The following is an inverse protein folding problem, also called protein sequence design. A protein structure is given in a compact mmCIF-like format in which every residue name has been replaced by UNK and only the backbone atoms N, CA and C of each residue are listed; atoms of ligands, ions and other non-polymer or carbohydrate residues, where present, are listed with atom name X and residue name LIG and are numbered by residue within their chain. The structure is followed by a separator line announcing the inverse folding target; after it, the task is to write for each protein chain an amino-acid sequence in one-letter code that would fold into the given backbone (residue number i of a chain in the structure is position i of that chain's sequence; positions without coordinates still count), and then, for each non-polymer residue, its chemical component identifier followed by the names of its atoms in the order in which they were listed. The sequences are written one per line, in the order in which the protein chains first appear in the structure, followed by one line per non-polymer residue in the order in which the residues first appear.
data_IF_732837314473
#
_entry.id   IF_732837314473
#
_cell.length_a   1.000
_cell.length_b   1.000
_cell.length_c   1.000
_cell.angle_alpha   90.00
_cell.angle_beta   90.00
_cell.angle_gamma   90.00
#
_symmetry.space_group_name_H-M   'P 1'
#
loop_
_entity.id
_entity.type
_entity.pdbx_description
1 polymer ?
#
# COMPACT_ATOMS: atom_id res chain seq x y z
N UNK A 1 25.47 101.28 24.10
CA UNK A 1 26.13 100.14 24.72
C UNK A 1 25.19 98.92 24.45
N UNK A 2 25.99 98.02 23.63
CA UNK A 2 25.40 97.03 23.53
C UNK A 2 25.49 95.81 24.37
N UNK A 3 24.41 95.03 24.13
CA UNK A 3 24.56 93.94 25.38
C UNK A 3 24.43 92.47 24.25
N UNK A 4 25.09 91.90 24.48
CA UNK A 4 25.68 90.68 23.80
C UNK A 4 24.87 89.45 24.01
N UNK A 5 24.32 89.23 22.65
CA UNK A 5 23.35 87.50 23.40
C UNK A 5 24.17 86.65 22.85
N UNK A 6 24.17 85.78 24.14
CA UNK A 6 25.22 84.43 23.77
C UNK A 6 24.32 83.32 22.72
N UNK A 7 24.87 82.65 21.67
CA UNK A 7 24.43 81.69 21.01
C UNK A 7 24.81 80.03 21.46
N UNK A 8 23.84 79.01 22.33
CA UNK A 8 23.82 77.91 22.47
C UNK A 8 23.69 77.37 21.34
N UNK A 9 24.67 76.57 21.17
CA UNK A 9 24.37 74.62 20.32
C UNK A 9 23.27 74.22 20.67
N UNK A 10 22.61 73.87 19.68
CA UNK A 10 21.95 72.87 19.29
C UNK A 10 22.03 71.22 18.85
N UNK A 11 22.61 70.21 20.13
CA UNK A 11 22.88 69.31 19.84
C UNK A 11 21.46 68.13 19.20
N UNK A 12 21.72 68.47 17.89
CA UNK A 12 20.99 67.26 17.31
C UNK A 12 21.58 65.77 17.15
N UNK A 13 20.65 64.72 18.51
CA UNK A 13 20.59 63.42 18.62
C UNK A 13 19.74 63.02 17.30
N UNK A 14 21.13 62.54 16.24
CA UNK A 14 20.80 61.52 15.08
C UNK A 14 19.84 59.85 15.65
N UNK A 15 18.48 59.75 15.53
CA UNK A 15 18.40 58.48 16.21
C UNK A 15 18.42 57.54 15.02
N UNK A 16 19.25 56.73 14.62
CA UNK A 16 19.44 56.04 13.44
C UNK A 16 18.30 54.65 14.08
N UNK A 17 17.03 54.93 13.23
CA UNK A 17 16.45 53.70 13.18
C UNK A 17 16.50 52.29 12.49
N UNK A 18 17.38 51.08 13.38
CA UNK A 18 17.58 50.19 12.75
C UNK A 18 16.17 49.18 12.38
N UNK A 19 15.64 49.58 10.66
CA UNK A 19 14.87 48.69 10.12
C UNK A 19 15.31 47.20 10.17
N UNK A 20 14.73 46.55 11.13
CA UNK A 20 15.09 45.16 11.45
C UNK A 20 13.50 44.33 10.06
N UNK A 21 14.59 44.32 8.98
CA UNK A 21 14.26 43.39 7.94
C UNK A 21 14.10 42.20 8.53
N UNK A 22 12.99 41.75 8.95
CA UNK A 22 12.11 40.14 8.75
C UNK A 22 12.18 39.48 7.78
N UNK A 23 13.45 38.70 7.16
CA UNK A 23 13.27 37.81 6.04
C UNK A 23 12.37 36.74 6.37
N UNK A 24 11.37 37.04 6.46
CA UNK A 24 10.49 35.52 5.78
C UNK A 24 10.37 34.58 5.29
N UNK A 25 12.00 33.34 5.76
CA UNK A 25 12.45 32.68 4.75
C UNK A 25 11.16 31.95 4.59
N UNK A 26 10.92 31.86 3.22
CA UNK A 26 9.80 30.90 2.07
C UNK A 26 10.09 30.00 2.53
N UNK A 27 9.79 28.84 3.63
CA UNK A 27 9.54 27.96 3.85
C UNK A 27 9.22 26.75 2.54
N UNK A 28 10.06 26.12 2.33
CA UNK A 28 9.67 25.53 0.41
C UNK A 28 8.91 24.63 1.07
N UNK A 29 7.61 24.57 0.55
CA UNK A 29 6.63 23.56 0.88
C UNK A 29 6.74 21.94 1.07
N UNK A 30 7.01 21.54 1.92
CA UNK A 30 7.77 20.35 1.36
C UNK A 30 6.27 19.14 0.90
N UNK A 31 7.11 18.32 -0.20
CA UNK A 31 6.08 17.67 -0.79
C UNK A 31 6.77 15.71 -0.15
N UNK A 32 5.33 15.08 -0.22
CA UNK A 32 5.19 13.87 -0.57
C UNK A 32 4.81 13.22 -2.11
N UNK A 33 5.82 12.67 -2.73
CA UNK A 33 6.10 12.16 -3.88
C UNK A 33 5.47 10.80 -3.36
N UNK A 34 4.69 10.08 -3.99
CA UNK A 34 4.07 8.95 -4.30
C UNK A 34 4.25 8.00 -5.84
N UNK A 35 5.02 6.83 -5.61
CA UNK A 35 4.58 6.10 -6.89
C UNK A 35 3.80 5.29 -6.82
N UNK A 36 2.53 5.19 -7.64
CA UNK A 36 1.01 4.59 -7.62
C UNK A 36 0.98 4.32 -8.69
N UNK A 37 -0.11 2.94 -8.45
CA UNK A 37 -1.13 2.04 -9.33
C UNK A 37 -2.02 3.42 -10.15
N UNK A 38 -2.47 3.85 -10.97
CA UNK A 38 -3.83 4.75 -11.70
C UNK A 38 -5.02 3.92 -11.42
N UNK A 39 -5.08 2.49 -11.49
CA UNK A 39 -6.31 1.99 -11.35
C UNK A 39 -6.17 0.31 -10.80
N UNK A 40 -5.31 0.45 -9.56
CA UNK A 40 -5.19 -0.78 -8.75
C UNK A 40 -5.86 -1.24 -7.20
N UNK A 41 -7.25 -0.64 -7.80
CA UNK A 41 -7.87 -0.89 -6.30
C UNK A 41 -8.04 -2.49 -5.64
N UNK A 42 -7.74 -2.68 -4.43
CA UNK A 42 -7.73 -1.68 -3.35
C UNK A 42 -7.07 -0.77 -2.64
N UNK A 43 -5.55 -1.05 -3.47
CA UNK A 43 -4.36 -0.60 -3.33
C UNK A 43 -4.27 1.16 -3.29
N UNK A 44 -4.49 1.45 -4.69
CA UNK A 44 -4.51 2.99 -4.98
C UNK A 44 -5.24 2.89 -6.53
N UNK A 45 -5.88 4.23 -6.57
CA UNK A 45 -6.43 4.80 -7.88
C UNK A 45 -6.68 6.26 -7.73
N UNK A 46 -6.37 6.65 -8.99
CA UNK A 46 -6.52 8.56 -9.89
C UNK A 46 -7.53 9.20 -8.71
N UNK A 47 -8.75 8.41 -8.48
CA UNK A 47 -9.73 9.28 -7.54
C UNK A 47 -9.69 8.84 -5.95
N UNK A 48 -8.60 8.32 -5.84
CA UNK A 48 -7.71 8.35 -4.03
C UNK A 48 -8.60 7.39 -3.61
N UNK A 49 -9.49 6.49 -4.06
CA UNK A 49 -10.60 5.64 -2.97
C UNK A 49 -9.42 5.07 -2.67
N UNK A 50 -8.27 4.32 -2.44
CA UNK A 50 -7.60 2.97 -2.34
C UNK A 50 -7.27 3.12 -0.81
N UNK A 51 -6.97 2.32 -0.22
CA UNK A 51 -6.72 2.28 1.28
C UNK A 51 -5.03 2.70 1.33
N UNK A 52 -3.94 2.70 0.53
CA UNK A 52 -2.60 3.26 0.47
C UNK A 52 -2.81 4.66 0.12
N UNK A 53 -4.16 5.28 -1.08
CA UNK A 53 -3.49 6.57 -1.61
C UNK A 53 -4.61 7.50 0.39
N UNK A 54 -5.31 6.30 1.40
CA UNK A 54 -5.75 7.11 2.48
C UNK A 54 -4.60 7.15 3.19
N UNK A 55 -3.75 6.26 3.11
CA UNK A 55 -2.45 6.15 4.06
C UNK A 55 -1.37 7.27 3.60
N UNK A 56 -1.46 7.97 2.51
CA UNK A 56 -0.22 8.77 1.96
C UNK A 56 -1.12 9.68 2.39
N UNK A 57 -2.11 10.33 2.21
CA UNK A 57 -3.05 11.41 2.96
C UNK A 57 -2.55 11.38 4.07
N UNK A 58 -2.75 10.72 5.09
CA UNK A 58 -2.54 10.45 6.61
C UNK A 58 -1.00 11.25 6.56
N UNK A 59 0.02 10.46 5.70
CA UNK A 59 1.25 10.93 6.05
C UNK A 59 1.91 12.29 5.79
N UNK A 60 0.82 12.75 4.42
CA UNK A 60 1.15 14.10 4.12
C UNK A 60 0.59 15.13 5.36
N UNK A 61 -0.37 14.95 5.37
CA UNK A 61 -1.36 15.90 6.65
C UNK A 61 -0.46 15.82 7.75
N UNK A 62 0.07 14.38 8.43
CA UNK A 62 0.68 14.33 9.51
C UNK A 62 2.18 15.27 9.51
N UNK A 63 2.81 15.45 8.31
CA UNK A 63 3.92 16.37 8.07
C UNK A 63 3.96 17.81 7.50
N UNK A 64 3.00 17.83 7.26
CA UNK A 64 2.12 19.35 6.30
C UNK A 64 2.80 19.43 5.23
N UNK A 65 3.03 18.11 4.76
CA UNK A 65 3.33 17.78 3.28
C UNK A 65 2.36 18.29 2.32
N UNK A 66 2.40 18.72 1.01
CA UNK A 66 1.71 18.37 -0.21
C UNK A 66 2.28 16.96 -0.60
N UNK A 67 1.16 16.47 -1.09
CA UNK A 67 0.91 15.20 -1.53
C UNK A 67 1.00 14.82 -3.17
N UNK A 68 1.76 14.43 -3.94
CA UNK A 68 1.54 14.52 -5.07
C UNK A 68 1.83 12.83 -5.81
N UNK A 69 1.26 12.58 -6.92
CA UNK A 69 1.67 11.07 -7.14
C UNK A 69 2.26 11.18 -8.56
N UNK A 70 3.00 9.61 -8.64
CA UNK A 70 3.46 9.60 -9.64
C UNK A 70 3.13 8.49 -10.35
N UNK A 71 2.05 8.04 -11.27
CA UNK A 71 1.04 7.34 -11.41
C UNK A 71 1.74 6.53 -12.92
N UNK A 72 2.29 5.22 -12.30
CA UNK A 72 2.45 4.35 -13.29
C UNK A 72 1.73 2.77 -13.37
N UNK A 73 1.40 1.77 -14.14
CA UNK A 73 0.93 0.71 -14.18
C UNK A 73 1.92 -0.14 -13.02
N UNK A 74 1.05 -1.02 -12.04
CA UNK A 74 1.95 -2.21 -11.39
C UNK A 74 2.04 -3.41 -12.15
N UNK A 75 3.54 -3.31 -13.21
CA UNK A 75 3.71 -4.60 -13.69
C UNK A 75 5.57 -4.01 -13.49
N UNK A 76 5.85 -5.62 -13.74
CA UNK A 76 7.57 -5.90 -13.99
C UNK A 76 7.91 -4.24 -14.36
N UNK A 77 9.20 -3.77 -13.80
CA UNK A 77 9.94 -2.29 -13.71
C UNK A 77 9.38 -1.49 -12.87
N UNK A 78 7.61 -1.56 -12.53
CA UNK A 78 7.61 -0.80 -11.45
C UNK A 78 8.64 0.80 -10.92
N UNK A 79 9.15 -0.44 -9.95
CA UNK A 79 10.72 0.15 -9.02
C UNK A 79 11.16 1.23 -9.99
N UNK A 80 11.64 0.37 -11.14
CA UNK A 80 12.60 0.89 -12.00
C UNK A 80 12.04 2.39 -12.79
N UNK A 81 10.80 2.25 -13.32
CA UNK A 81 10.39 3.23 -14.24
C UNK A 81 9.28 4.24 -13.13
N UNK A 82 9.71 4.63 -11.73
CA UNK A 82 8.81 5.55 -10.74
C UNK A 82 9.95 5.82 -9.63
N UNK A 83 9.96 4.53 -8.83
CA UNK A 83 11.10 5.06 -7.84
C UNK A 83 12.33 5.28 -7.95
N UNK A 84 13.04 4.49 -8.26
CA UNK A 84 13.98 4.97 -9.41
C UNK A 84 14.48 5.70 -10.67
N UNK A 85 13.66 6.40 -11.14
CA UNK A 85 13.86 6.80 -12.54
C UNK A 85 13.98 8.41 -12.13
N UNK A 86 15.50 8.78 -12.76
CA UNK A 86 15.67 10.37 -12.25
C UNK A 86 14.35 11.20 -13.27
N UNK A 87 14.44 12.81 -12.56
CA UNK A 87 13.78 14.01 -13.19
C UNK A 87 14.53 13.86 -14.56
N UNK A 88 13.99 14.23 -15.76
CA UNK A 88 14.43 15.32 -16.67
C UNK A 88 15.07 16.34 -16.84
N UNK A 89 16.33 16.39 -16.88
CA UNK A 89 17.43 17.49 -16.95
C UNK A 89 16.55 18.88 -16.38
N UNK A 90 15.54 18.99 -17.71
CA UNK A 90 14.97 20.13 -17.82
C UNK A 90 13.72 20.55 -16.33
N UNK A 91 13.80 19.27 -15.51
CA UNK A 91 13.11 19.87 -14.90
C UNK A 91 13.62 19.48 -12.77
N UNK A 92 15.21 19.95 -12.96
CA UNK A 92 15.71 19.85 -11.98
C UNK A 92 16.80 18.36 -11.64
N UNK A 93 17.25 17.90 -10.74
CA UNK A 93 17.89 16.77 -10.04
C UNK A 93 16.49 16.72 -9.06
N UNK A 94 16.52 15.12 -9.13
CA UNK A 94 15.58 14.50 -8.23
C UNK A 94 15.04 13.15 -9.04
N UNK A 95 13.78 12.53 -8.34
CA UNK A 95 13.33 11.62 -8.58
C UNK A 95 11.77 11.45 -9.22
N UNK A 96 11.45 11.03 -10.12
CA UNK A 96 9.57 11.31 -9.78
C UNK A 96 8.76 10.83 -8.76
N UNK A 97 9.22 10.00 -7.76
CA UNK A 97 8.81 9.72 -6.69
C UNK A 97 9.57 9.29 -5.36
N UNK A 98 9.26 9.23 -3.92
CA UNK A 98 9.93 9.07 -3.05
C UNK A 98 9.92 8.26 -2.31
N UNK A 99 8.37 7.60 -2.72
CA UNK A 99 8.17 6.26 -1.35
C UNK A 99 6.89 5.47 -2.84
N UNK A 100 6.83 4.10 -2.75
CA UNK A 100 6.33 3.27 -3.17
C UNK A 100 5.40 2.30 -1.31
N UNK A 101 4.16 2.45 -1.98
CA UNK A 101 3.03 2.48 -0.37
C UNK A 101 3.05 0.83 0.31
N UNK A 102 3.19 0.06 -0.92
CA UNK A 102 3.47 -1.59 -0.51
C UNK A 102 4.01 -2.20 -1.37
N UNK A 103 5.09 -2.60 -0.34
CA UNK A 103 6.55 -4.03 -0.52
C UNK A 103 6.02 -4.77 0.51
N UNK A 104 6.77 -6.09 -0.28
CA UNK A 104 7.27 -7.21 1.12
C UNK A 104 8.26 -6.77 1.67
N UNK A 105 8.34 -6.18 3.42
CA UNK A 105 9.59 -6.24 4.13
C UNK A 105 10.64 -7.10 3.93
N UNK A 106 11.91 -6.17 3.39
CA UNK A 106 13.22 -6.89 2.99
C UNK A 106 13.18 -7.08 2.00
N UNK A 107 12.34 -6.05 0.62
CA UNK A 107 12.20 -6.46 -0.68
C UNK A 107 13.53 -5.43 -0.67
N UNK A 108 14.37 -6.21 -2.40
CA UNK A 108 15.98 -6.15 -2.36
C UNK A 108 16.05 -4.69 -3.32
N UNK A 109 14.95 -4.28 -4.01
CA UNK A 109 14.79 -3.28 -4.68
C UNK A 109 14.58 -2.18 -3.94
N UNK A 110 14.46 -2.18 -2.54
CA UNK A 110 13.90 -0.88 -2.03
C UNK A 110 14.64 -1.58 -0.61
N UNK A 111 14.72 0.15 0.13
CA UNK A 111 15.38 0.20 1.29
C UNK A 111 14.25 0.33 2.18
N UNK A 112 13.54 -0.87 2.39
CA UNK A 112 11.86 -1.38 3.42
C UNK A 112 11.82 -0.35 4.80
N UNK A 113 10.81 0.55 4.79
CA UNK A 113 11.04 0.89 6.32
C UNK A 113 10.28 -0.90 7.50
N UNK A 114 9.69 -0.31 8.70
CA UNK A 114 9.19 -1.15 9.43
C UNK A 114 7.60 -1.32 8.92
N UNK A 115 7.29 -2.79 9.29
CA UNK A 115 6.39 -3.24 8.67
C UNK A 115 4.85 -2.36 9.35
N UNK A 116 4.33 -1.79 8.68
CA UNK A 116 2.97 -1.41 9.02
C UNK A 116 1.80 -1.93 9.19
N UNK A 117 1.65 -3.30 7.99
CA UNK A 117 0.90 -4.08 8.51
C UNK A 117 0.94 -5.81 7.89
N UNK A 118 0.42 -6.61 8.22
CA UNK A 118 0.85 -8.06 7.87
C UNK A 118 -0.86 -8.43 7.67
N UNK A 119 -0.86 -9.47 6.43
CA UNK A 119 -2.25 -9.74 6.06
C UNK A 119 -1.72 -11.23 5.49
N UNK A 120 -2.38 -12.25 5.33
CA UNK A 120 -2.32 -13.46 4.09
C UNK A 120 -2.98 -13.13 3.22
N UNK A 121 -2.73 -14.30 2.20
CA UNK A 121 -3.85 -14.73 1.28
C UNK A 121 -5.28 -15.07 1.80
N UNK A 122 -6.01 -15.11 0.96
CA UNK A 122 -7.32 -15.71 1.65
C UNK A 122 -8.49 -16.61 -0.12
N UNK A 123 -9.51 -17.41 0.71
CA UNK A 123 -9.83 -18.23 -0.29
C UNK A 123 -10.66 -16.97 -0.35
N UNK A 124 -11.59 -17.01 -1.50
CA UNK A 124 -13.19 -16.27 -1.14
C UNK A 124 -13.69 -17.07 -2.12
N UNK A 125 -15.17 -17.64 -1.81
CA UNK A 125 -16.09 -18.50 -2.93
C UNK A 125 -17.71 -17.62 -2.82
N UNK A 126 -18.09 -18.54 -3.27
CA UNK A 126 -19.42 -18.22 -3.58
C UNK A 126 -20.49 -18.96 -2.46
N UNK A 127 -21.29 -18.47 -1.95
CA UNK A 127 -22.38 -19.02 -1.32
C UNK A 127 -23.01 -19.95 -1.95
N UNK A 128 -23.75 -20.53 -1.93
CA UNK A 128 -24.54 -21.62 -2.36
C UNK A 128 -24.21 -22.38 -3.25
N UNK A 129 -22.63 -22.60 -3.46
CA UNK A 129 -21.87 -23.46 -4.25
C UNK A 129 -21.58 -24.46 -4.14
N UNK A 130 -22.22 -25.18 -2.95
CA UNK A 130 -22.14 -26.12 -2.33
C UNK A 130 -20.72 -26.43 -1.49
N UNK A 131 -19.98 -25.30 -1.23
CA UNK A 131 -18.90 -24.90 -0.06
C UNK A 131 -19.30 -24.11 0.82
N UNK A 132 -20.39 -24.38 1.46
CA UNK A 132 -20.61 -23.56 2.29
C UNK A 132 -20.21 -23.83 4.12
N UNK A 133 -20.39 -24.78 3.75
CA UNK A 133 -19.95 -26.27 5.29
C UNK A 133 -18.41 -26.24 5.40
N UNK A 134 -17.33 -24.95 4.13
CA UNK A 134 -16.02 -24.94 4.52
C UNK A 134 -15.68 -23.95 5.61
N UNK A 135 -15.12 -24.45 6.77
CA UNK A 135 -14.66 -23.60 7.52
C UNK A 135 -13.26 -23.37 7.32
N UNK A 136 -12.16 -24.16 6.98
CA UNK A 136 -10.64 -23.80 6.84
C UNK A 136 -10.69 -23.97 5.30
N UNK A 137 -9.66 -23.67 4.90
CA UNK A 137 -9.06 -24.05 3.21
C UNK A 137 -8.99 -25.63 3.17
N UNK A 138 -8.39 -26.18 3.85
CA UNK A 138 -7.92 -27.36 4.02
C UNK A 138 -9.48 -28.67 3.86
N UNK A 139 -10.51 -28.04 4.36
CA UNK A 139 -11.71 -28.59 4.10
C UNK A 139 -11.93 -29.40 2.81
N UNK A 140 -11.44 -28.00 1.73
CA UNK A 140 -11.49 -28.97 0.77
C UNK A 140 -10.93 -30.03 0.45
N UNK A 141 -10.23 -30.63 0.47
CA UNK A 141 -9.50 -31.96 0.67
C UNK A 141 -10.66 -33.11 0.99
N UNK A 142 -11.32 -32.55 1.81
CA UNK A 142 -12.97 -33.68 2.32
C UNK A 142 -14.07 -33.89 1.23
N UNK A 143 -13.85 -32.93 0.34
CA UNK A 143 -15.26 -32.81 -0.82
C UNK A 143 -15.18 -34.13 -1.52
N UNK A 144 -16.10 -34.71 -1.88
CA UNK A 144 -16.14 -35.42 -2.91
C UNK A 144 -15.67 -35.44 -4.37
N UNK A 145 -15.26 -35.86 -4.32
CA UNK A 145 -14.09 -36.35 -6.12
C UNK A 145 -15.09 -35.56 -7.00
N UNK A 146 -15.96 -36.00 -7.34
CA UNK A 146 -17.56 -35.67 -8.61
C UNK A 146 -17.33 -33.52 -8.23
N UNK A 147 -17.88 -33.62 -6.76
CA UNK A 147 -17.75 -32.26 -6.58
C UNK A 147 -16.57 -31.22 -6.89
N UNK A 148 -15.14 -31.83 -6.13
CA UNK A 148 -14.08 -30.88 -6.71
C UNK A 148 -13.86 -30.66 -8.15
N UNK A 149 -14.10 -31.98 -8.87
CA UNK A 149 -13.93 -31.78 -10.40
C UNK A 149 -14.59 -30.87 -11.12
N UNK A 150 -15.95 -29.89 -10.57
CA UNK A 150 -16.64 -29.06 -11.22
C UNK A 150 -16.25 -27.94 -10.44
N UNK A 151 -15.37 -27.38 -9.81
CA UNK A 151 -14.95 -26.07 -8.89
C UNK A 151 -14.16 -26.16 -10.09
N UNK A 152 -14.24 -24.35 -10.39
CA UNK A 152 -13.53 -23.47 -11.39
C UNK A 152 -12.70 -22.33 -10.43
N UNK A 153 -11.59 -22.62 -10.11
CA UNK A 153 -10.56 -21.90 -9.25
C UNK A 153 -9.70 -21.02 -10.09
N UNK A 154 -9.76 -19.82 -9.68
CA UNK A 154 -9.12 -18.57 -10.35
C UNK A 154 -7.48 -18.57 -9.82
N UNK A 155 -6.46 -19.38 -10.96
CA UNK A 155 -5.12 -19.23 -10.80
C UNK A 155 -3.85 -18.34 -11.23
N UNK A 156 -3.28 -18.02 -10.36
CA UNK A 156 -2.43 -17.29 -10.99
C UNK A 156 -1.12 -17.30 -11.36
N UNK A 157 0.11 -17.64 -12.08
CA UNK A 157 0.98 -17.69 -12.14
C UNK A 157 2.27 -17.44 -11.12
N UNK A 158 2.63 -18.58 -10.68
CA UNK A 158 3.86 -17.70 -9.22
C UNK A 158 3.38 -17.46 -8.30
N UNK A 159 2.29 -17.49 -7.83
CA UNK A 159 1.06 -17.22 -6.76
C UNK A 159 1.28 -18.01 -5.40
N UNK A 160 1.37 -17.96 -4.68
CA UNK A 160 1.10 -18.49 -3.34
C UNK A 160 0.28 -19.66 -3.41
N UNK A 161 -1.22 -19.13 -3.94
CA UNK A 161 -2.55 -19.80 -4.18
C UNK A 161 -2.58 -21.09 -4.81
N UNK A 162 -1.83 -20.57 -6.16
CA UNK A 162 -1.32 -21.78 -6.82
C UNK A 162 -0.62 -22.77 -6.85
N UNK A 163 0.57 -22.66 -5.74
CA UNK A 163 1.38 -23.76 -5.12
C UNK A 163 0.45 -24.65 -4.41
N UNK A 164 -0.12 -23.64 -3.34
CA UNK A 164 -0.95 -24.28 -2.34
C UNK A 164 -2.83 -25.14 -3.28
N UNK A 165 -2.63 -25.26 -4.68
CA UNK A 165 -3.57 -25.50 -5.31
C UNK A 165 -3.13 -26.59 -5.74
N UNK A 166 -2.00 -27.20 -6.18
CA UNK A 166 -0.64 -27.41 -6.71
C UNK A 166 -0.82 -28.52 -5.44
N UNK A 167 -0.55 -28.26 -4.61
CA UNK A 167 -0.21 -29.67 -3.14
C UNK A 167 -1.59 -30.01 -2.88
N UNK A 168 -2.78 -29.69 -3.26
CA UNK A 168 -4.14 -30.06 -2.70
C UNK A 168 -4.46 -31.00 -3.51
N UNK A 169 -3.69 -31.26 -4.94
CA UNK A 169 -4.81 -31.62 -6.41
C UNK A 169 -6.14 -30.84 -6.97
N UNK A 170 -5.46 -30.03 -6.96
CA UNK A 170 -7.00 -28.72 -7.02
C UNK A 170 -6.65 -28.12 -8.61
N UNK A 171 -5.22 -28.43 -9.31
CA UNK A 171 -4.79 -27.51 -10.38
C UNK A 171 -5.58 -27.90 -11.41
N UNK A 172 -5.94 -28.76 -11.84
CA UNK A 172 -7.06 -29.51 -12.76
C UNK A 172 -8.32 -28.43 -12.93
N UNK A 173 -8.90 -27.66 -11.93
CA UNK A 173 -9.35 -26.90 -11.47
C UNK A 173 -9.40 -25.63 -12.07
N UNK A 174 -7.86 -25.41 -11.78
CA UNK A 174 -7.32 -23.89 -12.44
C UNK A 174 -7.74 -23.03 -13.62
N UNK A 175 -8.81 -21.69 -13.67
CA UNK A 175 -8.78 -21.04 -14.46
C UNK A 175 -8.06 -20.07 -14.38
N UNK A 176 -7.47 -19.80 -15.71
CA UNK A 176 -6.06 -19.03 -15.73
C UNK A 176 -5.99 -17.79 -15.53
N UNK A 177 -5.87 -17.07 -14.68
CA UNK A 177 -5.70 -15.20 -14.93
C UNK A 177 -4.29 -14.69 -14.82
N UNK A 178 -4.45 -13.56 -14.90
CA UNK A 178 -2.87 -12.35 -14.67
C UNK A 178 -2.77 -11.44 -13.80
N UNK A 179 -1.99 -11.91 -12.91
CA UNK A 179 -1.66 -11.19 -11.86
C UNK A 179 -1.44 -9.55 -12.18
N UNK A 180 -0.85 -9.35 -12.93
CA UNK A 180 -0.31 -7.67 -13.97
C UNK A 180 -0.36 -7.96 -15.60
N UNK A 181 -1.56 -7.54 -15.69
CA UNK A 181 -1.77 -7.46 -17.33
C UNK A 181 -1.05 -6.41 -18.03
N UNK A 182 -0.53 -5.04 -16.95
CA UNK A 182 -0.02 -4.19 -17.50
C UNK A 182 -0.37 -3.12 -18.09
N UNK A 183 -1.71 -3.16 -18.33
CA UNK A 183 -3.11 -2.22 -18.78
C UNK A 183 -3.68 -1.66 -17.88
N UNK A 184 -3.32 -0.10 -17.96
CA UNK A 184 -4.02 0.96 -16.86
C UNK A 184 -5.45 0.62 -16.66
N UNK A 185 -6.18 -0.14 -17.72
CA UNK A 185 -7.42 0.04 -17.64
C UNK A 185 -8.28 -1.64 -17.25
N UNK A 186 -7.34 -2.12 -16.77
CA UNK A 186 -7.49 -3.55 -16.11
C UNK A 186 -7.36 -3.31 -15.12
N UNK A 187 -8.01 -3.99 -13.79
CA UNK A 187 -7.92 -4.19 -12.55
C UNK A 187 -8.27 -5.72 -12.15
N UNK A 188 -7.15 -6.45 -11.60
CA UNK A 188 -7.65 -7.87 -11.87
C UNK A 188 -8.55 -8.36 -10.68
N UNK A 189 -8.74 -7.48 -9.43
CA UNK A 189 -9.48 -7.36 -8.43
C UNK A 189 -11.05 -7.13 -9.08
N UNK A 190 -11.17 -6.39 -10.15
CA UNK A 190 -12.32 -6.04 -10.82
C UNK A 190 -13.20 -6.97 -11.91
N UNK A 191 -11.67 -8.28 -12.30
CA UNK A 191 -12.09 -8.79 -13.55
C UNK A 191 -12.75 -10.15 -12.55
N UNK A 192 -11.71 -10.47 -11.24
CA UNK A 192 -12.56 -11.16 -10.36
C UNK A 192 -13.94 -10.75 -9.99
N UNK A 193 -14.30 -9.97 -9.38
CA UNK A 193 -15.25 -8.90 -8.94
C UNK A 193 -16.62 -9.53 -10.00
N UNK A 194 -16.39 -9.50 -10.83
CA UNK A 194 -17.49 -9.95 -12.52
C UNK A 194 -17.21 -11.25 -12.27
N UNK A 195 -16.40 -12.02 -12.61
CA UNK A 195 -16.53 -13.16 -12.88
C UNK A 195 -16.89 -14.30 -11.83
N UNK A 196 -16.70 -14.12 -10.59
CA UNK A 196 -17.04 -13.92 -9.09
C UNK A 196 -18.65 -14.06 -9.47
N UNK A 197 -19.09 -12.67 -9.61
CA UNK A 197 -20.32 -12.10 -9.53
C UNK A 197 -21.18 -12.92 -10.76
N UNK A 198 -20.93 -13.10 -12.06
CA UNK A 198 -21.61 -14.07 -12.77
C UNK A 198 -21.35 -15.39 -13.19
N UNK A 199 -20.66 -15.91 -12.32
CA UNK A 199 -20.75 -17.43 -11.94
C UNK A 199 -19.84 -17.88 -12.74
N UNK A 200 -18.77 -17.42 -13.03
CA UNK A 200 -18.01 -17.87 -14.47
C UNK A 200 -16.65 -18.51 -13.67
N UNK A 201 -16.40 -18.30 -11.98
CA UNK A 201 -15.35 -18.63 -11.21
C UNK A 201 -16.18 -18.68 -9.92
N UNK A 202 -16.17 -20.46 -9.25
CA UNK A 202 -16.63 -20.53 -8.39
C UNK A 202 -15.56 -19.92 -6.68
N UNK A 203 -14.64 -19.78 -7.35
CA UNK A 203 -13.23 -19.56 -5.71
C UNK A 203 -12.18 -18.76 -6.40
N UNK A 204 -11.72 -18.53 -5.64
CA UNK A 204 -10.47 -17.67 -5.86
C UNK A 204 -9.12 -17.89 -4.60
N UNK A 205 -7.53 -18.18 -4.32
CA UNK A 205 -7.20 -17.95 -3.85
C UNK A 205 -6.31 -16.49 -3.62
N UNK A 206 -6.46 -15.42 -3.36
CA UNK A 206 -5.53 -14.03 -3.48
C UNK A 206 -5.24 -13.74 -2.29
N UNK A 207 -4.41 -12.47 -2.99
CA UNK A 207 -3.83 -11.77 -1.77
C UNK A 207 -5.16 -11.06 -0.72
N UNK A 208 -4.49 -11.05 1.22
CA UNK A 208 -5.69 -10.71 1.63
C UNK A 208 -6.50 -9.59 1.18
N UNK A 209 -6.10 -8.17 1.16
CA UNK A 209 -6.79 -6.81 0.85
C UNK A 209 -7.56 -7.33 -0.45
N UNK A 210 -7.12 -8.16 -1.98
CA UNK A 210 -8.08 -8.10 -2.86
C UNK A 210 -8.87 -9.39 -2.08
N UNK A 211 -8.76 -10.22 -1.65
CA UNK A 211 -10.03 -10.91 -0.71
C UNK A 211 -10.89 -10.27 -0.12
N UNK A 212 -10.66 -9.35 0.58
CA UNK A 212 -11.64 -8.48 1.48
C UNK A 212 -12.16 -7.54 0.55
N UNK A 213 -11.56 -6.88 -0.69
CA UNK A 213 -12.30 -6.22 -1.07
C UNK A 213 -13.35 -6.85 -1.72
N UNK A 214 -13.04 -7.95 -2.53
CA UNK A 214 -14.12 -8.85 -3.47
C UNK A 214 -15.75 -8.86 -2.22
N UNK A 215 -14.83 -9.53 -1.29
CA UNK A 215 -15.86 -9.96 -0.50
C UNK A 215 -16.81 -8.73 0.53
N UNK A 216 -16.49 -7.24 0.20
CA UNK A 216 -17.03 -5.96 0.53
C UNK A 216 -17.92 -5.60 -0.37
N UNK A 217 -17.11 -5.93 -1.90
CA UNK A 217 -18.31 -5.57 -2.99
C UNK A 217 -19.72 -6.73 -3.30
N UNK A 218 -19.19 -7.59 -2.98
CA UNK A 218 -20.33 -9.15 -3.24
C UNK A 218 -20.54 -9.73 -2.10
N UNK A 219 -20.74 -8.64 -0.81
CA UNK A 219 -20.63 -9.88 0.47
C UNK A 219 -21.84 -10.48 0.50
N UNK A 220 -23.29 -10.37 -0.24
CA UNK A 220 -23.97 -11.27 -0.32
C UNK A 220 -24.03 -12.73 -1.23
N UNK A 221 -23.22 -12.42 -1.80
CA UNK A 221 -22.54 -13.76 -2.61
C UNK A 221 -21.59 -14.42 -2.32
N UNK A 222 -20.53 -13.95 -1.08
CA UNK A 222 -18.98 -14.48 -1.16
C UNK A 222 -18.98 -14.66 0.80
N UNK A 223 -18.19 -15.89 0.82
CA UNK A 223 -17.55 -15.80 1.85
C UNK A 223 -16.12 -15.86 1.79
N UNK A 224 -15.38 -15.68 2.90
CA UNK A 224 -14.13 -15.70 3.03
C UNK A 224 -13.22 -16.63 4.11
N UNK A 225 -12.26 -16.91 3.78
CA UNK A 225 -11.71 -18.26 4.72
C UNK A 225 -10.32 -17.32 4.82
N UNK A 226 -9.40 -16.97 5.35
CA UNK A 226 -7.73 -16.16 5.75
C UNK A 226 -7.31 -18.04 5.43
N UNK A 227 -6.01 -18.18 4.58
CA UNK A 227 -4.78 -19.22 4.71
C UNK A 227 -4.18 -18.84 6.01
N UNK A 228 -3.65 -20.21 6.33
CA UNK A 228 -2.55 -20.55 6.87
C UNK A 228 -1.45 -20.73 6.08
N UNK A 229 -0.13 -20.23 6.29
CA UNK A 229 1.10 -20.82 5.86
C UNK A 229 1.70 -22.39 6.20
N UNK A 230 1.92 -23.00 5.42
CA UNK A 230 2.42 -24.40 5.59
C UNK A 230 3.54 -24.76 5.56
N UNK A 231 4.44 -25.98 6.00
CA UNK A 231 5.83 -26.18 5.31
C UNK A 231 6.08 -25.75 4.16
N UNK A 232 7.06 -24.72 3.93
CA UNK A 232 7.84 -24.63 2.82
C UNK A 232 6.60 -23.79 1.80
N UNK A 233 5.75 -23.27 2.26
CA UNK A 233 4.14 -22.61 1.62
C UNK A 233 4.03 -21.02 2.75
N UNK A 234 4.03 -20.17 2.37
CA UNK A 234 4.56 -18.95 2.84
C UNK A 234 2.99 -18.01 2.11
N UNK A 235 1.89 -18.16 3.26
CA UNK A 235 0.61 -17.56 3.08
C UNK A 235 0.78 -15.61 3.66
N UNK A 236 1.34 -15.87 4.76
CA UNK A 236 1.41 -14.15 5.01
C UNK A 236 2.43 -13.55 4.68
N UNK A 237 2.73 -11.96 4.87
CA UNK A 237 3.56 -11.52 4.58
C UNK A 237 3.22 -9.86 5.34
N UNK A 238 4.48 -9.82 5.68
CA UNK A 238 4.69 -8.45 6.25
C UNK A 238 5.10 -7.08 4.90
N UNK A 239 4.11 -5.98 5.64
CA UNK A 239 4.17 -5.37 4.41
C UNK A 239 4.94 -3.78 4.70
N UNK A 240 5.83 -3.18 3.96
CA UNK A 240 6.07 -2.13 4.49
C UNK A 240 6.34 -1.18 3.07
N UNK A 241 6.61 0.30 3.67
CA UNK A 241 6.95 1.56 2.27
C UNK A 241 8.14 1.48 2.12
N UNK A 242 8.32 1.32 0.60
CA UNK A 242 10.11 1.11 0.10
C UNK A 242 9.93 2.49 -0.43
N UNK A 243 11.52 2.82 -0.09
CA UNK A 243 12.17 4.04 -0.77
C UNK A 243 13.45 3.79 -0.88
N UNK A 244 13.80 4.49 -1.77
CA UNK A 244 15.47 4.45 -2.38
C UNK A 244 16.39 4.31 -1.42
N UNK A 245 17.28 3.10 -1.57
CA UNK A 245 18.51 2.30 -0.30
C UNK A 245 19.21 3.60 -0.24
N UNK A 246 19.82 4.58 -0.89
CA UNK A 246 20.17 5.82 -0.25
C UNK A 246 19.98 6.60 0.46
N UNK A 247 18.35 6.89 0.44
CA UNK A 247 17.79 7.48 0.92
C UNK A 247 17.24 7.27 2.35
N UNK A 248 18.08 7.12 3.46
CA UNK A 248 17.78 6.37 4.58
C UNK A 248 16.97 7.78 6.02
N UNK A 249 17.34 9.36 5.34
CA UNK A 249 16.57 9.77 6.26
C UNK A 249 14.80 10.13 5.77
N UNK A 250 14.49 9.49 4.58
CA UNK A 250 13.49 9.38 4.13
C UNK A 250 12.36 7.77 4.82
N UNK A 251 13.61 7.05 4.93
CA UNK A 251 13.28 5.70 5.35
C UNK A 251 12.80 6.11 7.13
N UNK A 252 13.49 6.46 7.80
CA UNK A 252 13.73 7.10 9.14
C UNK A 252 12.06 7.99 9.60
N UNK A 253 12.09 9.23 8.76
CA UNK A 253 11.08 9.92 8.98
C UNK A 253 9.45 9.07 8.66
N UNK A 254 9.37 8.10 7.96
CA UNK A 254 8.22 7.36 7.25
C UNK A 254 8.69 6.58 8.47
N UNK A 255 9.48 5.72 9.57
CA UNK A 255 9.36 4.72 10.40
C UNK A 255 8.96 5.36 11.35
N UNK A 256 9.24 6.46 11.63
CA UNK A 256 8.70 7.15 12.85
C UNK A 256 7.07 8.07 12.48
N UNK A 257 6.69 8.54 11.43
CA UNK A 257 5.28 8.32 10.84
C UNK A 257 3.92 7.51 11.11
N UNK A 258 4.91 6.39 10.85
CA UNK A 258 4.04 4.68 11.01
C UNK A 258 3.82 4.37 12.13
N UNK A 259 4.79 4.84 13.38
CA UNK A 259 4.98 4.40 14.94
C UNK A 259 3.96 5.37 15.33
N UNK A 260 3.89 6.80 14.96
CA UNK A 260 2.40 7.74 15.33
C UNK A 260 1.55 7.60 14.86
N UNK A 261 1.49 7.29 14.02
CA UNK A 261 -0.35 6.68 13.44
C UNK A 261 -0.95 5.41 13.08
N UNK A 262 -0.22 4.16 13.67
CA UNK A 262 -0.57 2.92 13.75
C UNK A 262 -1.90 2.78 13.91
N UNK A 263 -2.30 3.23 14.95
CA UNK A 263 -3.52 3.29 14.83
C UNK A 263 -4.65 3.75 14.16
N UNK A 264 -4.52 4.81 13.91
CA UNK A 264 -5.12 5.39 12.61
C UNK A 264 -5.03 4.79 10.79
N UNK A 265 -3.47 4.43 10.60
CA UNK A 265 -3.10 3.24 9.33
C UNK A 265 -3.97 1.68 9.83
N UNK A 266 -4.25 1.73 11.04
CA UNK A 266 -4.98 0.26 11.64
C UNK A 266 -6.65 0.65 11.00
N UNK A 267 -7.02 1.04 11.52
CA UNK A 267 -8.21 1.80 10.47
C UNK A 267 -8.65 1.99 9.52
N UNK A 268 -7.72 2.40 8.59
CA UNK A 268 -7.71 2.70 7.18
C UNK A 268 -7.97 1.46 6.74
N UNK A 269 -7.04 0.47 6.99
CA UNK A 269 -7.11 -1.14 6.75
C UNK A 269 -7.91 -1.79 6.82
N UNK A 270 -8.70 -1.74 8.03
CA UNK A 270 -9.86 -2.00 8.33
C UNK A 270 -11.28 -1.49 7.78
N UNK A 271 -11.18 -0.41 7.83
CA UNK A 271 -12.27 0.52 6.79
C UNK A 271 -12.46 -0.39 5.43
N UNK A 272 -11.26 -0.68 5.32
CA UNK A 272 -11.16 -1.19 3.44
C UNK A 272 -11.29 -2.67 3.29
N UNK A 273 -11.37 -3.25 5.06
CA UNK A 273 -11.70 -4.87 4.76
C UNK A 273 -10.40 -5.61 4.69
N UNK A 274 -9.52 -4.78 5.15
CA UNK A 274 -7.79 -5.98 4.60
C UNK A 274 -8.17 -6.68 5.93
N UNK A 275 -7.99 -8.08 5.57
CA UNK A 275 -7.71 -8.91 6.71
C UNK A 275 -6.69 -8.78 7.64
N UNK A 276 -5.96 -8.44 8.42
CA UNK A 276 -4.86 -8.09 9.12
C UNK A 276 -4.51 -9.45 9.56
N UNK A 277 -2.94 -9.99 9.61
CA UNK A 277 -2.72 -11.27 10.35
C UNK A 277 -1.65 -10.45 11.59
N UNK A 278 -2.34 -10.82 12.62
CA UNK A 278 -1.53 -11.07 13.59
C UNK A 278 0.36 -11.57 13.83
N UNK A 279 1.04 -10.21 14.15
CA UNK A 279 2.74 -10.91 14.52
C UNK A 279 2.61 -12.32 15.21
N UNK A 280 3.70 -13.22 14.04
CA UNK A 280 3.82 -14.49 15.07
C UNK A 280 4.40 -14.42 16.29
N UNK A 281 3.84 -14.68 17.35
CA UNK A 281 4.77 -14.58 18.37
C UNK A 281 5.72 -15.68 18.31
N UNK A 282 6.73 -15.78 18.18
CA UNK A 282 7.83 -16.71 18.23
C UNK A 282 8.89 -17.17 19.38
N UNK A 283 7.50 -16.39 20.61
CA UNK A 283 7.94 -16.95 22.18
C UNK A 283 7.19 -18.01 22.40
N UNK A 284 7.58 -19.72 21.77
CA UNK A 284 7.31 -20.45 22.18
C UNK A 284 8.70 -21.73 21.70
N UNK A 285 9.56 -21.39 22.33
CA UNK A 285 10.44 -22.19 21.83
C UNK A 285 12.08 -22.43 22.54
N UNK A 286 12.03 -21.92 23.52
CA UNK A 286 13.13 -22.42 24.74
C UNK A 286 13.00 -23.26 26.05
N UNK A 287 12.78 -24.63 25.75
CA UNK A 287 12.72 -25.76 26.96
C UNK A 287 13.32 -26.74 26.32
#
# INVERSE_FOLDING_TARGET
MPGQIKNAPISGWLMVGLLSLSTAGESAESVLKVCADPNNLPFSNREGQGFENRIAELLAADSGSKLEYTWFPQRIGFIRNTLKFPLPKSQGKGYKCDVVMGVPTGYDLTATTQTYYRSTYAMVYRKNSGLDEINAPTDLDQLPTDKKRKLRIAMFDGAPGTTWLIRHGLVEQGVPYQSMTGDAGVNTAQILERDLGENKIDMAIVWGPIAGYLQSRLSDLLLMRPMQSEPGLQMDFAISMGVRIPDKQRKETLDQQILQNADKIRKILTDHHVPLAEPVNTLSGKQ
#
